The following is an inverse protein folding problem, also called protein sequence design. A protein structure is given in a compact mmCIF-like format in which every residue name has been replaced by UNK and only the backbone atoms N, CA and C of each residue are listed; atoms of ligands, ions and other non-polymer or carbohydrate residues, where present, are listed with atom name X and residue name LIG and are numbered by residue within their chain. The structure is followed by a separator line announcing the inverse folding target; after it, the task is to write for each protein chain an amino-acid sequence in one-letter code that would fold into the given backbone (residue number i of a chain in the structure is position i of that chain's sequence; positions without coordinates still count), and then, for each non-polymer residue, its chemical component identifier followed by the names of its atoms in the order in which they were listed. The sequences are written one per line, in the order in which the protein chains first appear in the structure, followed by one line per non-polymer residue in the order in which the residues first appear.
data_IF_898018587461
#
_entry.id   IF_898018587461
#
_cell.length_a   1.000
_cell.length_b   1.000
_cell.length_c   1.000
_cell.angle_alpha   90.00
_cell.angle_beta   90.00
_cell.angle_gamma   90.00
#
_symmetry.space_group_name_H-M   'P 1'
#
loop_
_entity.id
_entity.type
_entity.pdbx_description
1 polymer ?
#
# COMPACT_ATOMS: atom_id res chain seq x y z
N UNK A 1 8.11 8.77 -24.93
CA UNK A 1 7.30 8.41 -23.65
C UNK A 1 5.88 8.29 -24.13
N UNK A 2 5.18 7.78 -23.86
CA UNK A 2 3.53 6.81 -24.04
C UNK A 2 2.97 5.54 -23.67
N UNK A 3 2.55 5.31 -22.40
CA UNK A 3 2.28 3.92 -22.43
C UNK A 3 1.26 3.51 -23.36
N UNK A 4 1.82 2.86 -24.22
CA UNK A 4 0.34 2.20 -25.28
C UNK A 4 0.62 0.76 -25.06
N UNK A 5 -0.29 0.45 -24.29
CA UNK A 5 -0.14 -1.39 -23.92
C UNK A 5 -1.32 -2.06 -24.45
N UNK A 6 -1.03 -2.74 -25.58
CA UNK A 6 -2.24 -3.70 -26.62
C UNK A 6 -2.11 -4.83 -25.70
N UNK A 7 -3.38 -5.04 -25.17
CA UNK A 7 -3.95 -6.30 -25.10
C UNK A 7 -4.05 -7.03 -26.38
N UNK A 8 -3.26 -8.28 -26.38
CA UNK A 8 -3.53 -9.05 -27.86
C UNK A 8 -4.52 -9.73 -27.43
N UNK A 9 -5.89 -10.19 -28.37
CA UNK A 9 -6.73 -10.94 -28.24
C UNK A 9 -6.93 -12.10 -29.24
N UNK A 10 -6.52 -13.40 -28.65
CA UNK A 10 -6.81 -14.45 -29.33
C UNK A 10 -7.30 -15.40 -28.32
N UNK A 11 -8.22 -16.25 -29.40
CA UNK A 11 -8.90 -17.24 -28.51
C UNK A 11 -10.05 -17.56 -27.64
N UNK A 12 -11.12 -17.40 -27.99
CA UNK A 12 -12.31 -18.11 -27.11
C UNK A 12 -13.80 -17.51 -27.90
N UNK A 13 -13.71 -17.66 -29.08
CA UNK A 13 -15.25 -17.58 -29.99
C UNK A 13 -16.00 -18.37 -30.43
N UNK A 14 -15.79 -19.56 -29.64
CA UNK A 14 -16.93 -20.73 -30.06
C UNK A 14 -17.15 -21.45 -29.12
N UNK A 15 -19.08 -21.01 -28.34
CA UNK A 15 -19.72 -21.76 -27.70
C UNK A 15 -20.65 -20.53 -27.26
N UNK A 16 -21.61 -19.63 -28.09
CA UNK A 16 -21.94 -18.23 -27.48
C UNK A 16 -23.43 -18.65 -27.40
N UNK A 17 -24.23 -19.59 -27.72
CA UNK A 17 -25.80 -19.65 -27.51
C UNK A 17 -25.95 -20.47 -27.13
N UNK A 18 -25.92 -21.57 -25.85
CA UNK A 18 -26.64 -22.39 -25.39
C UNK A 18 -26.68 -22.13 -23.81
N UNK A 19 -25.47 -21.22 -23.11
CA UNK A 19 -25.25 -21.28 -21.97
C UNK A 19 -25.85 -20.10 -21.40
N UNK A 20 -26.50 -19.34 -21.65
CA UNK A 20 -27.30 -17.94 -21.26
C UNK A 20 -27.75 -18.10 -19.98
N UNK A 21 -28.44 -19.49 -19.90
CA UNK A 21 -29.72 -19.57 -18.74
C UNK A 21 -28.88 -20.35 -17.39
N UNK A 22 -27.79 -20.30 -17.26
CA UNK A 22 -27.05 -20.64 -16.58
C UNK A 22 -25.74 -20.19 -15.82
N UNK A 23 -25.80 -18.89 -16.52
CA UNK A 23 -24.50 -18.01 -15.92
C UNK A 23 -25.45 -16.40 -15.42
N UNK A 24 -26.22 -16.81 -14.78
CA UNK A 24 -26.80 -15.59 -13.96
C UNK A 24 -25.59 -15.76 -12.70
N UNK A 25 -24.47 -15.05 -13.14
CA UNK A 25 -23.74 -15.09 -12.02
C UNK A 25 -24.62 -13.98 -11.22
N UNK A 26 -24.65 -14.07 -9.85
CA UNK A 26 -24.97 -12.83 -9.09
C UNK A 26 -24.52 -11.71 -8.94
N UNK A 27 -25.06 -10.77 -9.38
CA UNK A 27 -24.04 -9.20 -9.21
C UNK A 27 -22.92 -9.70 -8.07
N UNK A 28 -21.59 -10.22 -8.24
CA UNK A 28 -20.92 -9.55 -7.14
C UNK A 28 -20.87 -8.56 -6.72
N UNK A 29 -21.98 -8.39 -5.77
CA UNK A 29 -22.13 -7.08 -4.37
C UNK A 29 -20.62 -6.95 -4.22
N UNK A 30 -19.47 -6.29 -4.92
CA UNK A 30 -18.39 -5.79 -4.02
C UNK A 30 -18.67 -5.24 -2.71
N UNK A 31 -18.36 -5.65 -1.80
CA UNK A 31 -18.62 -5.18 -0.37
C UNK A 31 -18.09 -4.10 -0.30
N UNK A 32 -18.85 -3.24 -0.02
CA UNK A 32 -18.81 -1.55 0.02
C UNK A 32 -18.00 -1.26 0.97
N UNK A 33 -16.59 -1.65 0.92
CA UNK A 33 -15.77 -0.71 2.07
C UNK A 33 -16.41 0.31 2.91
N UNK A 34 -16.73 0.52 4.25
CA UNK A 34 -17.25 1.05 4.67
C UNK A 34 -16.00 2.43 4.70
N UNK A 35 -16.46 3.83 4.07
CA UNK A 35 -14.97 4.37 3.85
C UNK A 35 -15.27 5.10 4.45
N UNK A 36 -14.02 5.67 5.71
CA UNK A 36 -13.37 5.29 7.18
C UNK A 36 -13.23 7.56 6.84
N UNK A 37 -13.17 8.03 7.93
CA UNK A 37 -13.45 9.51 8.46
C UNK A 37 -11.59 9.58 7.65
N UNK A 38 -11.62 10.75 7.35
CA UNK A 38 -10.04 11.10 6.99
C UNK A 38 -10.03 11.90 8.36
N UNK A 39 -8.78 11.90 8.75
CA UNK A 39 -8.55 12.68 10.11
C UNK A 39 -6.57 13.08 9.57
N UNK A 40 -6.63 14.34 10.58
CA UNK A 40 -5.54 15.26 10.29
C UNK A 40 -4.35 14.10 10.81
N UNK A 41 -2.95 13.82 10.34
CA UNK A 41 -1.92 13.55 10.29
C UNK A 41 -1.17 13.86 11.51
N UNK A 42 -1.14 13.43 12.91
CA UNK A 42 -1.06 13.87 14.36
C UNK A 42 0.80 12.82 14.40
N UNK A 43 1.20 12.10 13.78
CA UNK A 43 2.29 11.02 13.60
C UNK A 43 3.50 11.97 13.40
N UNK A 44 4.21 12.40 14.26
CA UNK A 44 5.49 13.19 14.34
C UNK A 44 6.36 13.21 12.83
N UNK A 45 6.54 11.67 12.51
CA UNK A 45 7.58 11.46 11.42
C UNK A 45 7.30 10.95 9.86
N UNK A 46 5.57 11.30 10.07
CA UNK A 46 5.02 11.71 9.08
C UNK A 46 4.42 13.10 8.90
N UNK A 47 4.84 14.66 9.11
CA UNK A 47 4.46 15.65 8.97
C UNK A 47 5.53 15.88 8.03
N UNK A 48 5.15 16.78 7.05
CA UNK A 48 5.86 17.74 6.04
C UNK A 48 5.72 17.22 5.03
N UNK A 49 4.90 16.04 4.37
CA UNK A 49 4.72 15.67 3.56
C UNK A 49 3.88 16.21 2.67
N UNK A 50 3.65 15.77 1.13
CA UNK A 50 2.86 16.25 0.33
C UNK A 50 1.28 16.46 0.63
N UNK A 51 0.72 15.46 1.76
CA UNK A 51 -0.59 15.35 1.82
C UNK A 51 -0.44 15.40 3.53
N UNK A 52 -2.03 15.85 3.99
CA UNK A 52 -1.82 16.37 5.34
C UNK A 52 -2.96 15.28 6.32
N UNK A 53 -3.84 14.56 5.57
CA UNK A 53 -4.65 13.76 6.38
C UNK A 53 -4.36 12.27 5.51
N UNK A 54 -4.84 11.11 6.35
CA UNK A 54 -4.96 10.01 6.61
C UNK A 54 -6.51 9.45 6.97
N UNK A 55 -6.44 7.88 6.59
CA UNK A 55 -7.49 7.43 7.31
C UNK A 55 -6.98 6.26 7.89
N UNK A 56 -7.92 5.79 8.40
CA UNK A 56 -7.59 4.28 9.86
C UNK A 56 -8.63 3.35 9.59
N UNK A 57 -8.75 2.71 9.72
CA UNK A 57 -7.55 1.25 9.64
C UNK A 57 -6.73 1.78 8.44
N UNK A 58 -5.19 1.63 8.73
CA UNK A 58 -4.13 1.69 8.01
C UNK A 58 -4.02 0.57 7.07
N UNK A 59 -3.33 0.49 6.08
CA UNK A 59 -2.97 -1.20 5.46
C UNK A 59 -2.19 -2.17 6.48
N UNK A 60 -1.93 -1.67 7.12
CA UNK A 60 -1.67 -3.19 8.49
C UNK A 60 -2.13 -2.92 9.35
N UNK A 61 -3.59 -2.47 9.70
CA UNK A 61 -4.54 -2.49 10.38
C UNK A 61 -4.68 -1.98 11.70
N UNK A 62 -3.75 -1.03 11.61
CA UNK A 62 -3.63 0.02 13.07
C UNK A 62 -4.77 0.99 12.73
N UNK A 63 -5.87 0.75 14.21
CA UNK A 63 -6.72 2.38 14.04
C UNK A 63 -7.26 2.81 14.34
N UNK A 64 -5.44 3.48 15.62
CA UNK A 64 -4.95 4.63 15.79
C UNK A 64 -3.92 5.47 15.73
N UNK A 65 -3.95 6.20 15.60
CA UNK A 65 -2.61 7.25 15.20
C UNK A 65 -1.40 7.03 16.32
N UNK A 66 -2.10 7.06 17.74
CA UNK A 66 -0.88 6.63 18.26
C UNK A 66 0.11 5.30 17.94
N UNK A 67 -0.89 4.05 17.92
CA UNK A 67 -0.03 2.80 17.85
C UNK A 67 0.48 3.08 16.48
N UNK A 68 0.16 3.83 15.88
CA UNK A 68 0.66 4.20 14.53
C UNK A 68 2.39 4.68 14.60
N UNK A 69 2.10 5.65 15.53
CA UNK A 69 3.88 6.52 15.46
C UNK A 69 4.33 5.48 16.54
N UNK A 70 4.18 4.66 17.56
CA UNK A 70 4.71 3.41 18.55
C UNK A 70 5.66 2.57 17.38
N UNK A 71 4.43 1.65 16.08
CA UNK A 71 5.47 1.49 15.40
C UNK A 71 6.33 1.84 14.48
N UNK A 72 6.06 2.78 13.81
CA UNK A 72 6.91 3.63 12.80
C UNK A 72 8.62 4.16 13.43
N UNK A 73 8.13 4.33 14.63
CA UNK A 73 9.00 4.80 15.76
C UNK A 73 10.30 3.94 15.57
N UNK A 74 10.29 2.95 15.36
CA UNK A 74 11.18 1.55 14.97
C UNK A 74 11.75 1.99 13.49
N UNK A 75 11.52 2.38 13.08
CA UNK A 75 12.48 3.23 11.52
C UNK A 75 13.24 4.50 11.62
N UNK A 76 12.60 4.98 12.59
CA UNK A 76 13.29 6.58 12.62
C UNK A 76 14.87 6.62 12.78
N UNK A 77 15.49 5.96 13.26
CA UNK A 77 16.90 6.11 13.01
C UNK A 77 17.43 5.60 11.63
N UNK A 78 16.58 4.85 10.90
CA UNK A 78 17.05 4.76 9.43
C UNK A 78 16.48 5.34 8.59
N UNK A 79 15.25 6.42 8.74
CA UNK A 79 15.19 7.89 8.32
C UNK A 79 16.31 8.62 8.34
N UNK A 80 16.51 9.08 9.42
CA UNK A 80 17.59 9.49 9.68
C UNK A 80 19.29 9.51 9.44
N UNK A 81 19.39 8.66 9.22
CA UNK A 81 20.44 8.38 8.30
C UNK A 81 20.33 8.49 6.87
N UNK A 82 19.24 8.27 6.48
CA UNK A 82 19.17 8.95 5.07
C UNK A 82 19.69 8.24 4.37
N UNK A 83 19.26 6.82 4.70
CA UNK A 83 20.14 5.60 3.97
C UNK A 83 19.21 5.46 1.55
N UNK A 84 17.90 6.08 2.01
CA UNK A 84 16.96 5.84 0.79
C UNK A 84 16.42 7.97 1.30
N UNK A 85 16.50 8.44 0.02
CA UNK A 85 15.59 9.76 0.01
C UNK A 85 14.04 9.37 0.32
N UNK A 86 13.50 8.07 -0.62
CA UNK A 86 12.37 7.46 -1.02
C UNK A 86 11.85 6.82 0.67
N UNK A 87 12.83 6.55 1.70
CA UNK A 87 12.11 5.76 2.70
C UNK A 87 11.08 6.50 3.48
N UNK A 88 11.46 7.99 4.09
CA UNK A 88 10.14 8.50 4.82
C UNK A 88 8.89 8.33 3.95
N UNK A 89 9.27 8.76 2.36
CA UNK A 89 7.72 9.01 2.02
C UNK A 89 7.13 7.41 1.96
N UNK A 90 7.71 6.42 1.51
CA UNK A 90 7.33 5.09 1.61
C UNK A 90 6.57 4.41 2.89
N UNK A 91 7.39 4.49 4.20
CA UNK A 91 6.79 4.18 5.35
C UNK A 91 5.45 5.14 5.57
N UNK A 92 5.81 6.56 5.26
CA UNK A 92 4.58 7.52 5.93
C UNK A 92 3.13 6.55 5.09
N UNK A 93 3.56 6.45 3.51
CA UNK A 93 2.42 5.46 2.66
C UNK A 93 1.61 4.54 3.17
N UNK A 94 2.72 3.97 3.97
CA UNK A 94 2.22 2.31 4.69
C UNK A 94 1.44 2.86 5.82
N UNK A 95 1.80 3.37 6.45
CA UNK A 95 1.68 3.74 8.08
C UNK A 95 0.45 4.72 8.32
N UNK A 96 0.72 5.91 7.47
CA UNK A 96 -0.84 7.33 7.10
C UNK A 96 -0.63 7.22 5.80
N UNK A 97 -1.30 6.37 5.07
CA UNK A 97 -1.68 6.91 3.41
C UNK A 97 -2.33 7.93 3.57
N UNK A 98 -2.25 8.53 2.38
CA UNK A 98 -3.09 9.42 2.33
C UNK A 98 -4.80 9.11 1.64
N UNK A 99 -5.46 9.89 2.48
CA UNK A 99 -7.22 9.54 2.20
C UNK A 99 -7.42 10.08 1.14
N UNK A 100 -8.11 8.77 0.25
CA UNK A 100 -8.72 9.19 -0.72
C UNK A 100 -10.40 8.61 -0.69
N UNK A 101 -11.30 9.85 -0.15
CA UNK A 101 -12.47 9.43 -0.53
C UNK A 101 -13.07 8.66 0.56
N UNK A 102 -12.11 8.52 1.69
CA UNK A 102 -12.00 7.49 3.06
C UNK A 102 -11.95 6.75 2.97
N UNK A 103 -10.64 6.21 2.11
CA UNK A 103 -10.26 4.80 1.60
C UNK A 103 -8.44 5.00 1.69
N UNK A 104 -7.89 4.40 2.03
CA UNK A 104 -6.37 4.42 2.09
C UNK A 104 -5.82 4.24 0.75
N UNK A 105 -4.83 4.95 0.12
CA UNK A 105 -3.99 5.19 -1.19
C UNK A 105 -2.86 4.37 -0.88
N UNK A 106 -3.09 3.06 -1.62
CA UNK A 106 -1.54 2.52 -1.62
C UNK A 106 -0.76 2.49 -1.79
N UNK A 107 0.42 2.74 -1.61
CA UNK A 107 1.98 2.80 -2.15
C UNK A 107 2.00 2.09 -3.66
N UNK A 108 2.90 3.66 -4.44
CA UNK A 108 3.19 2.64 -5.50
C UNK A 108 4.56 1.59 -5.49
N UNK A 109 4.46 0.53 -6.19
CA UNK A 109 5.36 -0.44 -6.27
C UNK A 109 6.70 0.21 -6.28
N UNK A 110 6.83 0.76 -6.98
CA UNK A 110 8.40 1.63 -7.46
C UNK A 110 8.35 2.55 -6.20
N UNK A 111 7.85 3.63 -5.85
CA UNK A 111 8.19 3.71 -4.69
C UNK A 111 8.82 2.89 -3.38
N UNK A 112 7.93 1.91 -3.20
CA UNK A 112 8.63 0.80 -2.29
C UNK A 112 10.06 0.04 -2.53
N UNK A 113 10.25 -0.31 -3.84
CA UNK A 113 11.49 -0.74 -4.34
C UNK A 113 12.78 0.39 -4.20
N UNK A 114 12.57 1.87 -4.40
CA UNK A 114 13.41 2.80 -4.18
C UNK A 114 13.72 3.12 -2.73
N UNK A 115 12.72 2.81 -1.72
CA UNK A 115 12.65 3.00 -0.35
C UNK A 115 13.67 1.54 0.06
N UNK A 116 13.30 0.67 -0.26
CA UNK A 116 14.24 -0.37 -0.22
C UNK A 116 15.22 -0.75 -0.81
N UNK A 117 15.84 -0.04 -1.68
CA UNK A 117 17.01 -0.21 -2.32
C UNK A 117 18.71 -0.54 -1.70
N UNK A 118 19.20 -1.18 -1.71
CA UNK A 118 20.29 -1.98 -1.56
C UNK A 118 20.98 -1.16 -0.14
N UNK A 119 21.19 -0.02 -0.50
CA UNK A 119 21.63 0.87 0.81
C UNK A 119 21.37 0.09 2.32
N UNK A 120 20.17 0.53 1.90
CA UNK A 120 18.97 0.66 3.30
C UNK A 120 18.57 -0.95 3.48
N UNK A 121 18.75 -1.14 2.82
CA UNK A 121 18.51 -3.10 3.28
C UNK A 121 20.28 -3.67 3.64
N UNK A 122 20.88 -3.12 3.60
CA UNK A 122 22.37 -3.84 3.44
C UNK A 122 22.44 -3.28 5.12
N UNK A 123 22.22 -1.84 5.48
CA UNK A 123 21.94 -1.30 6.50
C UNK A 123 21.76 -1.61 7.53
N UNK A 124 19.51 -2.60 7.56
CA UNK A 124 19.89 -2.92 8.32
C UNK A 124 19.99 -4.30 8.10
N UNK A 125 20.61 -4.89 7.86
CA UNK A 125 20.90 -6.49 7.88
C UNK A 125 22.39 -6.26 8.19
N UNK A 126 22.98 -5.34 8.26
CA UNK A 126 24.68 -4.64 9.38
C UNK A 126 23.83 -4.97 10.85
N UNK A 127 23.03 -4.31 11.12
CA UNK A 127 22.49 -4.08 12.56
C UNK A 127 21.69 -5.64 12.98
N UNK A 128 21.86 -6.71 12.00
CA UNK A 128 21.50 -8.03 12.24
C UNK A 128 19.34 -7.62 11.94
N UNK A 129 18.95 -7.05 11.42
CA UNK A 129 17.54 -6.56 11.21
C UNK A 129 17.29 -7.17 9.78
N UNK A 130 16.54 -8.00 9.26
CA UNK A 130 15.79 -7.75 8.25
C UNK A 130 14.62 -6.92 7.77
N UNK A 131 14.77 -6.68 6.52
CA UNK A 131 13.03 -5.81 6.27
C UNK A 131 12.16 -6.56 6.74
N UNK A 132 10.98 -5.90 6.99
CA UNK A 132 10.11 -6.26 7.49
C UNK A 132 9.15 -7.38 6.28
N UNK A 133 8.53 -8.39 6.72
CA UNK A 133 7.67 -9.29 5.51
C UNK A 133 6.39 -8.52 4.85
N UNK A 134 5.75 -7.36 5.80
CA UNK A 134 4.69 -6.84 5.83
C UNK A 134 5.04 -5.52 4.85
N UNK A 135 6.19 -4.88 5.07
CA UNK A 135 6.65 -3.91 4.25
C UNK A 135 7.66 -4.91 2.98
N UNK A 136 7.32 -6.07 2.61
CA UNK A 136 7.80 -6.52 1.14
C UNK A 136 7.08 -5.63 0.04
N UNK A 137 7.43 -5.34 -0.91
CA UNK A 137 6.55 -4.54 -2.17
C UNK A 137 5.68 -5.20 -2.55
N UNK A 138 5.84 -6.89 -2.82
CA UNK A 138 4.60 -7.66 -3.33
C UNK A 138 3.43 -7.65 -2.44
N UNK A 139 3.62 -7.46 -0.84
CA UNK A 139 2.84 -7.68 0.47
C UNK A 139 1.85 -6.20 0.02
N UNK A 140 2.14 -5.37 -0.12
CA UNK A 140 1.38 -4.04 -0.26
C UNK A 140 0.27 -4.07 -1.23
N UNK A 141 0.42 -5.19 -2.00
CA UNK A 141 -0.83 -4.75 -2.98
C UNK A 141 -2.04 -5.79 -2.48
N UNK A 142 -1.55 -6.48 -1.86
CA UNK A 142 -2.47 -7.91 -1.28
C UNK A 142 -3.30 -7.57 -0.23
N UNK A 143 -2.82 -6.79 0.45
CA UNK A 143 -3.65 -6.08 1.96
C UNK A 143 -4.34 -4.95 1.46
N UNK A 144 -5.29 -4.48 0.26
CA UNK A 144 -5.91 -3.82 -0.35
C UNK A 144 -7.06 -4.59 -0.62
N UNK A 145 -6.36 -5.75 -0.92
CA UNK A 145 -7.79 -6.69 -2.26
C UNK A 145 -8.38 -8.07 -1.36
N UNK A 146 -7.90 -7.73 0.54
CA UNK A 146 -8.90 -8.55 1.37
C UNK A 146 -9.49 -10.41 0.58
N UNK A 147 -8.17 -10.58 0.19
CA UNK A 147 -7.51 -12.45 0.27
C UNK A 147 -6.10 -12.38 1.30
N UNK A 148 -6.70 -13.06 2.03
CA UNK A 148 -5.63 -14.22 2.99
C UNK A 148 -6.23 -15.32 2.23
#
# INVERSE_FOLDING_TARGET
MSCRYTCDKHQAYITCLSVFLLFQRPAFILPTIPSGVCQKISVPLCIGLPYTETVLPNLLGHVHQRDVDQAIQTFASLVQVECSPHLKPFLCSVFTPECQSGRPRPPCRTLCEQARFSCCEDLMHSFGVSWPEELQCNNLMFLMTGEL
#
